data_IF_460978699483
#
_entry.id   IF_460978699483
#
_cell.length_a   1.000
_cell.length_b   1.000
_cell.length_c   1.000
_cell.angle_alpha   90.00
_cell.angle_beta   90.00
_cell.angle_gamma   90.00
#
_symmetry.space_group_name_H-M   'P 1'
#
loop_
_entity.id
_entity.type
_entity.pdbx_description
1 polymer ?
#
# COMPACT_ATOMS: atom_id res chain seq x y z
N UNK A 1 4.43 11.77 -6.91
CA UNK A 1 3.61 10.62 -6.84
C UNK A 1 2.22 10.14 -6.72
N UNK A 2 1.71 9.55 -7.42
CA UNK A 2 0.49 9.25 -7.38
C UNK A 2 -0.27 8.75 -5.97
N UNK A 3 -1.13 9.39 -4.91
CA UNK A 3 -1.20 8.67 -3.51
C UNK A 3 -1.90 7.25 -3.96
N UNK A 4 -2.83 7.06 -4.66
CA UNK A 4 -3.10 5.57 -4.54
C UNK A 4 -1.89 4.33 -5.24
N UNK A 5 -1.02 4.65 -5.93
CA UNK A 5 -0.58 3.79 -6.02
C UNK A 5 0.26 3.74 -5.10
N UNK A 6 0.87 5.09 -4.42
CA UNK A 6 1.64 4.81 -3.11
C UNK A 6 1.36 4.15 -1.92
N UNK A 7 -0.25 4.10 -1.86
CA UNK A 7 -0.65 3.25 -0.82
C UNK A 7 -0.81 1.74 -1.41
N UNK A 8 -1.29 1.37 -2.38
CA UNK A 8 -1.34 0.10 -3.12
C UNK A 8 0.29 -0.82 -2.62
N UNK A 9 1.39 0.15 -3.08
CA UNK A 9 2.68 -0.38 -2.93
C UNK A 9 3.10 -0.27 -1.12
N UNK A 10 2.89 0.20 -0.04
CA UNK A 10 2.65 0.14 1.04
C UNK A 10 1.93 -0.60 1.54
N UNK A 11 0.63 -1.39 1.25
CA UNK A 11 -0.44 -2.49 1.49
C UNK A 11 0.34 -3.51 1.30
N UNK A 12 0.94 -3.85 -0.33
CA UNK A 12 1.84 -4.79 -0.65
C UNK A 12 3.11 -5.36 0.25
N UNK A 13 3.79 -4.18 0.57
CA UNK A 13 4.98 -4.18 1.24
C UNK A 13 4.50 -4.84 2.74
N UNK A 14 4.07 -4.45 3.01
CA UNK A 14 3.76 -4.88 4.30
C UNK A 14 2.67 -6.44 4.36
N UNK A 15 2.01 -6.53 3.81
CA UNK A 15 1.55 -7.97 3.38
C UNK A 15 2.06 -9.03 3.33
N UNK A 16 3.29 -8.33 2.50
CA UNK A 16 4.49 -9.64 1.68
C UNK A 16 5.59 -9.46 2.94
N UNK A 17 5.56 -8.85 3.80
CA UNK A 17 6.71 -8.66 4.82
C UNK A 17 7.41 -8.58 4.14
N UNK A 18 8.23 -7.44 2.56
CA UNK A 18 9.21 -7.52 1.88
C UNK A 18 9.47 -6.83 0.90
N UNK A 19 9.94 -5.58 0.81
CA UNK A 19 10.04 -4.67 -0.11
C UNK A 19 10.04 -5.54 -1.46
N UNK A 20 11.14 -6.05 -1.42
CA UNK A 20 11.75 -7.29 -2.45
C UNK A 20 10.49 -8.20 -3.14
N UNK A 21 9.82 -8.83 -2.15
CA UNK A 21 8.68 -9.83 -2.66
C UNK A 21 7.50 -9.19 -3.16
N UNK A 22 7.09 -7.93 -2.57
CA UNK A 22 6.05 -7.14 -2.96
C UNK A 22 6.73 -6.20 -4.27
N UNK A 23 7.76 -6.01 -4.25
CA UNK A 23 7.97 -5.29 -5.98
C UNK A 23 8.00 -6.47 -7.11
N UNK A 24 8.40 -7.44 -6.80
CA UNK A 24 8.11 -8.93 -7.66
C UNK A 24 7.07 -8.87 -8.10
N UNK A 25 6.04 -8.98 -6.95
CA UNK A 25 4.39 -9.17 -7.35
C UNK A 25 3.47 -8.31 -8.28
N UNK A 26 4.29 -6.69 -7.99
CA UNK A 26 3.40 -5.91 -8.48
C UNK A 26 4.89 -5.08 -9.77
N UNK A 27 5.06 -5.99 -10.44
CA UNK A 27 6.19 -5.50 -11.53
C UNK A 27 6.87 -4.71 -11.41
N UNK A 28 7.34 -4.12 -9.96
CA UNK A 28 8.26 -2.89 -9.68
C UNK A 28 9.76 -3.36 -9.24
N UNK A 29 10.24 -2.62 -9.17
CA UNK A 29 11.69 -2.14 -8.32
C UNK A 29 11.58 -1.84 -7.03
N UNK A 30 12.46 -2.63 -5.56
CA UNK A 30 12.12 -2.25 -4.63
C UNK A 30 12.42 -1.13 -3.94
N UNK A 31 13.13 -0.44 -5.05
CA UNK A 31 13.12 0.99 -4.85
C UNK A 31 12.15 1.65 -4.78
N UNK A 32 11.45 1.73 -6.13
CA UNK A 32 10.35 1.91 -6.41
C UNK A 32 9.29 2.36 -4.98
N UNK A 33 9.14 0.87 -4.31
CA UNK A 33 8.26 0.93 -3.48
C UNK A 33 8.60 1.64 -2.04
N UNK A 34 10.66 1.92 -1.76
CA UNK A 34 11.04 2.60 -0.86
C UNK A 34 10.76 3.59 -1.08
N UNK A 35 10.84 4.41 -2.45
CA UNK A 35 10.33 5.88 -2.60
C UNK A 35 8.84 5.99 -2.33
N UNK A 36 7.53 5.06 -2.45
CA UNK A 36 6.73 5.53 -2.21
C UNK A 36 6.02 5.16 -0.77
N UNK A 37 7.01 4.38 -0.04
CA UNK A 37 6.50 4.49 1.26
C UNK A 37 7.23 5.73 2.05
N UNK A 38 8.57 6.10 1.93
CA UNK A 38 8.52 7.25 2.02
C UNK A 38 8.01 8.76 1.71
N UNK A 39 7.80 8.67 0.85
CA UNK A 39 6.82 9.91 0.58
C UNK A 39 5.87 9.89 1.19
N UNK A 40 4.88 8.73 1.51
CA UNK A 40 3.71 8.60 2.37
C UNK A 40 4.18 9.30 4.02
N UNK A 41 5.42 8.51 4.15
CA UNK A 41 5.92 8.75 5.83
C UNK A 41 6.11 9.90 5.84
N UNK A 42 6.93 10.87 4.94
CA UNK A 42 6.98 12.39 4.62
C UNK A 42 5.46 13.29 4.92
N UNK A 43 4.92 12.85 4.36
CA UNK A 43 2.95 13.34 4.79
C UNK A 43 2.65 13.27 5.84
N UNK A 44 2.69 11.97 6.32
CA UNK A 44 2.06 11.92 8.00
C UNK A 44 2.88 12.00 8.66
N UNK A 45 4.23 12.43 8.58
CA UNK A 45 5.03 12.94 9.61
C UNK A 45 5.47 11.71 11.01
N UNK A 46 5.26 10.70 10.20
CA UNK A 46 5.53 9.31 11.18
C UNK A 46 6.09 8.15 10.25
N UNK A 47 6.68 7.60 10.75
CA UNK A 47 6.99 6.40 10.15
C UNK A 47 6.00 4.88 9.87
N UNK A 48 5.95 4.66 8.93
CA UNK A 48 5.02 3.38 8.87
C UNK A 48 5.67 1.86 8.87
N UNK A 49 6.97 1.89 8.87
CA UNK A 49 8.07 0.48 9.19
C UNK A 49 9.21 0.89 9.95
N UNK A 50 9.42 0.01 10.76
CA UNK A 50 10.78 -0.19 11.81
C UNK A 50 11.61 0.04 11.06
N UNK A 51 12.52 1.18 11.40
CA UNK A 51 13.75 1.37 10.37
C UNK A 51 15.45 0.48 10.98
N UNK A 52 15.16 -0.39 12.56
CA UNK A 52 15.77 -0.55 13.72
C UNK A 52 16.44 -2.27 12.79
N UNK A 53 15.42 -2.54 12.35
CA UNK A 53 15.21 -4.15 12.10
C UNK A 53 15.57 -4.58 10.56
N UNK A 54 15.86 -5.75 10.13
CA UNK A 54 16.01 -6.31 8.94
C UNK A 54 14.86 -6.79 8.87
N UNK A 55 13.90 -7.07 9.40
CA UNK A 55 12.20 -7.77 8.91
C UNK A 55 11.37 -6.15 8.47
N UNK A 56 10.52 -5.85 7.48
CA UNK A 56 9.49 -5.20 7.19
C UNK A 56 8.92 -5.23 8.89
N UNK A 57 9.11 -4.42 9.88
CA UNK A 57 7.60 -4.79 10.45
C UNK A 57 7.36 -3.38 11.27
N UNK A 58 5.90 -3.21 10.85
CA UNK A 58 4.95 -2.08 10.77
C UNK A 58 5.39 -1.46 12.60
N UNK A 59 5.19 -0.03 12.44
CA UNK A 59 5.10 0.75 13.66
C UNK A 59 3.77 0.77 13.78
N UNK A 60 3.24 1.71 15.18
CA UNK A 60 2.33 1.51 15.29
C UNK A 60 1.52 2.93 14.31
N UNK A 61 1.94 3.38 14.04
CA UNK A 61 0.99 4.34 12.93
C UNK A 61 0.71 3.30 11.58
N UNK A 62 2.05 2.50 11.03
CA UNK A 62 1.67 1.82 10.49
C UNK A 62 0.62 1.16 10.20
N UNK A 63 0.16 0.21 11.38
CA UNK A 63 -0.97 -0.65 11.71
C UNK A 63 -2.15 0.20 11.42
N UNK A 64 -2.26 1.43 11.57
CA UNK A 64 -3.41 2.52 11.59
C UNK A 64 -3.28 2.74 10.40
N UNK A 65 -2.59 3.50 9.66
CA UNK A 65 -2.80 3.32 8.07
C UNK A 65 -2.90 2.39 7.35
N UNK A 66 -2.80 1.25 7.61
CA UNK A 66 -2.80 0.14 6.41
C UNK A 66 -3.81 -0.24 6.93
N UNK A 67 -4.77 -0.25 8.37
CA UNK A 67 -5.81 -0.73 7.94
C UNK A 67 -7.05 0.23 7.30
N UNK A 68 -6.45 1.42 7.46
CA UNK A 68 -7.38 2.68 6.26
C UNK A 68 -7.09 2.12 4.77
N UNK A 69 -5.61 2.26 4.54
CA UNK A 69 -5.30 1.86 3.04
C UNK A 69 -6.05 1.30 2.48
N UNK A 70 -6.20 -0.22 3.31
CA UNK A 70 -6.60 -1.62 3.13
C UNK A 70 -8.03 -1.45 2.56
N UNK A 71 -9.09 -0.87 3.64
CA UNK A 71 -10.36 0.35 3.49
C UNK A 71 -10.43 0.92 1.91
N UNK A 72 -9.40 1.86 2.20
CA UNK A 72 -10.21 2.51 0.40
C UNK A 72 -9.58 1.67 -0.50
N UNK A 73 -8.36 1.18 -1.02
CA UNK A 73 -8.50 0.37 -1.94
C UNK A 73 -9.71 -0.34 -2.19
N UNK A 74 -10.24 -1.23 -1.15
CA UNK A 74 -11.32 -1.86 -1.25
C UNK A 74 -12.58 -1.51 -2.06
N UNK A 75 -12.58 0.10 -1.33
CA UNK A 75 -13.98 0.74 -1.73
C UNK A 75 -13.80 1.21 -3.36
N UNK A 76 -12.28 1.21 -3.44
CA UNK A 76 -12.58 1.59 -5.00
C UNK A 76 -12.66 0.54 -5.97
N UNK A 77 -12.18 -0.80 -5.82
CA UNK A 77 -12.21 -2.06 -6.14
C UNK A 77 -13.66 -2.27 -6.32
N UNK A 78 -14.36 -2.52 -4.91
CA UNK A 78 -16.32 -2.50 -5.04
C UNK A 78 -16.31 -1.82 -6.18
N UNK A 79 -16.67 -0.54 -5.78
CA UNK A 79 -17.35 0.79 -6.74
C UNK A 79 -17.13 0.38 -8.36
N UNK A 80 -15.99 -0.16 -8.51
CA UNK A 80 -15.75 -0.92 -10.02
C UNK A 80 -16.22 -1.61 -10.68
N UNK A 81 -16.63 -3.00 -9.44
CA UNK A 81 -16.99 -4.42 -9.41
C UNK A 81 -18.34 -4.04 -9.87
N UNK A 82 -19.40 -2.95 -9.13
CA UNK A 82 -20.86 -2.47 -9.17
C UNK A 82 -20.92 -2.16 -10.56
N UNK A 83 -20.29 -1.14 -11.24
CA UNK A 83 -19.83 -0.49 -12.49
C UNK A 83 -20.12 -1.77 -13.24
N UNK A 84 -19.03 -2.80 -13.61
CA UNK A 84 -18.89 -3.74 -13.99
C UNK A 84 -20.49 -4.67 -14.32
N UNK A 85 -20.77 -4.48 -13.07
CA UNK A 85 -22.32 -5.45 -13.08
C UNK A 85 -23.47 -4.84 -13.85
N UNK A 86 -23.31 -2.82 -13.97
CA UNK A 86 -24.20 -2.56 -14.69
C UNK A 86 -24.44 -2.62 -15.59
N UNK A 87 -22.94 -2.03 -16.36
CA UNK A 87 -22.32 -2.33 -17.48
C UNK A 87 -22.83 -3.89 -18.32
N UNK A 88 -22.99 -4.93 -17.78
CA UNK A 88 -23.14 -5.83 -18.28
C UNK A 88 -24.78 -6.54 -18.09
N UNK A 89 -25.76 -5.25 -18.17
CA UNK A 89 -27.28 -5.43 -18.05
C UNK A 89 -28.07 -6.55 -17.00
N UNK A 90 -27.36 -5.90 -15.74
CA UNK A 90 -28.16 -6.28 -14.55
C UNK A 90 -28.95 -5.41 -14.23
#
# INVERSE_FOLDING_TARGET
>A
MDKLSALSMFVATAEHGSFSRAAEQLGKTPSALTKAVSHLEAELGAQLFERSTRRTALTEAGRLYLDTARQVLQRLHDAGEEIGQLKHGL
#
